data_IF_741670030606
#
_entry.id   IF_741670030606
#
_cell.length_a   1.000
_cell.length_b   1.000
_cell.length_c   1.000
_cell.angle_alpha   90.00
_cell.angle_beta   90.00
_cell.angle_gamma   90.00
#
_symmetry.space_group_name_H-M   'P 1'
#
loop_
_entity.id
_entity.type
_entity.pdbx_description
1 polymer ?
#
# COMPACT_ATOMS: atom_id res chain seq x y z
N UNK A 1 -14.65 19.22 22.88
CA UNK A 1 -13.52 17.59 22.27
C UNK A 1 -12.64 18.35 23.27
N UNK A 2 -11.59 18.95 23.40
CA UNK A 2 -10.54 19.40 24.15
C UNK A 2 -10.27 19.23 25.29
N UNK A 3 -11.78 20.13 26.04
CA UNK A 3 -12.21 19.58 27.51
C UNK A 3 -12.25 19.01 28.05
N UNK A 4 -13.50 18.08 27.25
CA UNK A 4 -13.54 16.22 27.71
C UNK A 4 -12.26 15.58 27.89
N UNK A 5 -11.46 15.72 26.70
CA UNK A 5 -10.28 15.06 26.49
C UNK A 5 -9.46 15.09 27.73
N UNK A 6 -9.07 16.46 28.62
CA UNK A 6 -8.32 16.89 29.94
C UNK A 6 -9.05 15.99 30.96
N UNK A 7 -10.16 15.95 31.09
CA UNK A 7 -11.29 15.08 32.29
C UNK A 7 -11.01 13.91 32.48
N UNK A 8 -10.69 13.45 31.25
CA UNK A 8 -10.79 11.94 30.86
C UNK A 8 -9.22 11.73 31.34
N UNK A 9 -8.57 12.30 31.17
CA UNK A 9 -6.88 12.00 31.28
C UNK A 9 -6.79 12.35 32.84
N UNK A 10 -7.03 13.12 33.60
CA UNK A 10 -6.90 13.59 34.97
C UNK A 10 -8.11 12.53 35.60
N UNK A 11 -9.08 12.22 35.42
CA UNK A 11 -9.36 11.00 36.13
C UNK A 11 -8.92 9.56 35.97
N UNK A 12 -8.36 9.67 34.81
CA UNK A 12 -6.93 8.38 34.22
C UNK A 12 -5.93 8.18 35.21
N UNK A 13 -5.08 9.66 35.77
CA UNK A 13 -4.53 9.96 36.04
C UNK A 13 -4.51 9.65 37.35
N UNK A 14 -5.48 10.06 38.78
CA UNK A 14 -6.52 9.78 39.30
C UNK A 14 -6.22 8.45 40.22
N UNK A 15 -6.45 7.57 39.30
CA UNK A 15 -6.52 5.54 39.83
C UNK A 15 -7.99 5.50 39.89
N UNK A 16 -9.09 6.41 39.16
CA UNK A 16 -10.29 5.72 38.90
C UNK A 16 -10.46 5.30 38.06
N UNK A 17 -10.94 3.62 38.54
CA UNK A 17 -11.19 2.77 37.17
C UNK A 17 -12.49 3.84 36.73
N UNK A 18 -12.55 3.70 35.44
CA UNK A 18 -13.94 4.57 34.92
C UNK A 18 -14.91 3.49 34.37
N UNK A 19 -15.79 2.65 35.09
CA UNK A 19 -16.53 1.85 34.97
C UNK A 19 -17.61 2.44 34.03
N UNK A 20 -17.21 2.14 32.60
CA UNK A 20 -18.01 2.52 31.74
C UNK A 20 -19.02 1.28 31.53
N UNK A 21 -20.53 1.72 31.78
CA UNK A 21 -21.37 0.77 31.69
C UNK A 21 -21.08 0.38 30.31
N UNK A 22 -20.69 -0.87 30.15
CA UNK A 22 -20.80 -2.13 29.20
C UNK A 22 -22.54 -2.13 28.95
N UNK A 23 -22.93 -1.49 27.79
CA UNK A 23 -24.15 -1.18 27.70
C UNK A 23 -24.02 -2.79 26.55
N UNK A 24 -24.39 -3.87 27.32
CA UNK A 24 -24.74 -5.63 26.35
C UNK A 24 -25.87 -4.69 24.93
N UNK A 25 -24.78 -4.24 23.80
CA UNK A 25 -25.40 -4.07 22.86
C UNK A 25 -25.80 -5.34 22.27
N UNK A 26 -27.22 -5.27 22.02
CA UNK A 26 -27.80 -6.35 21.32
C UNK A 26 -27.54 -6.98 20.37
N UNK A 27 -27.22 -8.28 20.07
CA UNK A 27 -26.45 -8.24 18.34
C UNK A 27 -26.66 -7.68 17.34
N UNK A 28 -27.90 -7.24 17.39
CA UNK A 28 -28.66 -6.87 16.33
C UNK A 28 -28.21 -5.34 15.83
N UNK A 29 -27.92 -4.44 17.33
CA UNK A 29 -27.22 -3.42 17.22
C UNK A 29 -25.80 -3.42 16.72
N UNK A 30 -25.35 -4.33 16.99
CA UNK A 30 -23.46 -4.55 17.02
C UNK A 30 -23.51 -5.40 15.67
N UNK A 31 -24.40 -5.55 15.01
CA UNK A 31 -24.89 -6.04 13.20
C UNK A 31 -24.86 -4.74 12.73
N UNK A 32 -25.89 -4.08 13.21
CA UNK A 32 -26.14 -2.48 12.59
C UNK A 32 -24.66 -1.75 12.37
N UNK A 33 -24.37 -1.42 13.49
CA UNK A 33 -23.10 -0.39 13.94
C UNK A 33 -22.29 -1.11 12.51
N UNK A 34 -21.77 -2.54 12.88
CA UNK A 34 -20.45 -3.58 11.85
C UNK A 34 -20.84 -2.92 10.32
N UNK A 35 -22.22 -2.94 10.12
CA UNK A 35 -22.70 -2.64 8.76
C UNK A 35 -22.64 -1.05 8.37
N UNK A 36 -22.75 -0.27 9.52
CA UNK A 36 -22.92 1.26 8.84
C UNK A 36 -21.08 1.32 9.14
N UNK A 37 -20.12 0.73 9.74
CA UNK A 37 -18.65 1.07 9.23
C UNK A 37 -18.45 0.89 8.18
N UNK A 38 -18.51 -0.28 7.52
CA UNK A 38 -18.15 -0.77 6.24
C UNK A 38 -18.83 0.06 5.23
N UNK A 39 -19.93 0.36 5.61
CA UNK A 39 -20.50 1.09 4.57
C UNK A 39 -20.16 2.64 4.12
N UNK A 40 -19.27 2.78 5.62
CA UNK A 40 -18.95 4.89 5.82
C UNK A 40 -17.45 4.02 4.95
N UNK A 41 -17.16 3.21 5.21
CA UNK A 41 -15.64 2.77 4.67
C UNK A 41 -15.39 2.57 3.24
N UNK A 42 -16.15 1.46 2.92
CA UNK A 42 -16.57 1.53 1.74
C UNK A 42 -16.80 2.84 0.53
N UNK A 43 -17.67 3.24 0.81
CA UNK A 43 -17.73 4.88 0.64
C UNK A 43 -16.91 5.73 0.51
N UNK A 44 -15.84 6.08 1.55
CA UNK A 44 -14.37 6.58 1.83
C UNK A 44 -13.60 5.94 0.87
N UNK A 45 -13.45 4.55 0.36
CA UNK A 45 -12.71 4.28 0.32
C UNK A 45 -12.57 4.09 -1.84
N UNK A 46 -13.55 3.33 -1.89
CA UNK A 46 -14.25 3.35 -3.61
C UNK A 46 -13.73 4.11 -4.36
N UNK A 47 -13.91 5.70 -4.23
CA UNK A 47 -13.60 6.49 -5.32
C UNK A 47 -12.19 6.55 -4.98
N UNK A 48 -11.25 6.44 -4.33
CA UNK A 48 -9.59 6.07 -4.58
C UNK A 48 -9.06 4.85 -5.18
N UNK A 49 -9.66 3.68 -4.81
CA UNK A 49 -10.00 2.43 -5.55
C UNK A 49 -10.42 2.61 -6.71
N UNK A 50 -11.25 3.13 -7.21
CA UNK A 50 -11.53 3.49 -8.76
C UNK A 50 -10.97 4.04 -9.85
N UNK A 51 -9.87 5.39 -8.94
CA UNK A 51 -9.13 5.86 -9.49
C UNK A 51 -7.65 5.56 -9.65
N UNK A 52 -7.23 4.84 -8.40
CA UNK A 52 -5.97 3.62 -9.06
C UNK A 52 -6.36 2.44 -9.66
N UNK A 53 -7.43 1.89 -9.82
CA UNK A 53 -7.42 0.79 -10.86
C UNK A 53 -7.64 1.37 -12.35
N UNK A 54 -8.36 2.59 -12.63
CA UNK A 54 -8.43 3.44 -13.61
C UNK A 54 -7.03 3.55 -14.36
N UNK A 55 -6.15 3.86 -13.10
CA UNK A 55 -4.73 4.31 -13.67
C UNK A 55 -4.16 2.99 -13.99
N UNK A 56 -4.43 2.13 -13.43
CA UNK A 56 -3.48 1.02 -13.53
C UNK A 56 -4.20 0.38 -15.12
N UNK A 57 -5.61 0.01 -15.15
CA UNK A 57 -6.06 -0.23 -16.66
C UNK A 57 -5.42 0.36 -17.60
N UNK A 58 -5.27 1.99 -17.36
CA UNK A 58 -4.48 2.77 -18.63
C UNK A 58 -3.12 2.13 -18.77
N UNK A 59 -2.41 2.35 -17.57
CA UNK A 59 -1.12 1.82 -17.90
C UNK A 59 -1.19 -0.31 -18.23
N UNK A 60 -1.77 -0.25 -18.42
CA UNK A 60 -1.86 -1.67 -18.71
C UNK A 60 -2.60 -1.84 -20.30
N UNK A 61 -3.31 -0.99 -20.22
CA UNK A 61 -3.79 -1.19 -22.07
C UNK A 61 -3.01 -0.17 -22.82
N UNK A 62 -2.62 1.26 -22.45
CA UNK A 62 -1.76 2.15 -23.59
C UNK A 62 -0.42 2.24 -23.68
N UNK A 63 0.01 1.58 -22.17
CA UNK A 63 1.77 1.65 -22.40
C UNK A 63 2.20 0.49 -22.95
N UNK A 64 2.69 0.38 -24.43
CA UNK A 64 3.40 -0.47 -24.82
C UNK A 64 3.86 -1.79 -23.79
N UNK A 65 4.22 -3.14 -24.08
CA UNK A 65 5.41 -3.44 -23.30
C UNK A 65 6.56 -3.31 -23.62
N UNK A 66 6.75 -3.19 -24.71
CA UNK A 66 8.15 -2.56 -25.16
C UNK A 66 8.83 -1.27 -24.42
N UNK A 67 8.09 -0.59 -24.23
CA UNK A 67 8.22 0.64 -22.96
C UNK A 67 8.59 -0.03 -22.00
N UNK A 68 7.32 -0.97 -21.11
CA UNK A 68 8.31 -1.26 -19.64
C UNK A 68 9.56 -2.32 -20.13
N UNK A 69 9.53 -3.03 -21.26
CA UNK A 69 10.73 -3.81 -21.37
C UNK A 69 11.86 -2.41 -21.33
N UNK A 70 11.99 -1.87 -22.12
CA UNK A 70 13.14 -0.94 -22.36
C UNK A 70 13.13 -0.13 -20.82
N UNK A 71 12.54 0.35 -20.07
CA UNK A 71 12.29 0.90 -18.65
C UNK A 71 13.08 0.04 -17.73
N UNK A 72 12.23 -1.61 -17.49
CA UNK A 72 12.56 -1.98 -16.66
C UNK A 72 13.51 -2.83 -16.79
N UNK A 73 13.90 -3.53 -17.58
CA UNK A 73 15.04 -4.58 -18.88
C UNK A 73 16.70 -4.23 -18.28
N UNK A 74 17.33 -5.27 -18.52
CA UNK A 74 18.52 -5.50 -18.12
C UNK A 74 19.28 -4.16 -17.86
N UNK A 75 19.29 -4.10 -18.88
CA UNK A 75 20.01 -2.07 -19.42
C UNK A 75 20.22 -1.07 -18.61
N UNK A 76 19.39 -1.21 -17.58
CA UNK A 76 19.03 0.32 -16.99
C UNK A 76 19.34 -0.24 -15.41
N UNK A 77 20.12 0.50 -15.01
CA UNK A 77 20.68 0.74 -13.81
C UNK A 77 19.49 0.69 -12.56
N UNK A 78 18.72 2.02 -13.13
CA UNK A 78 17.82 2.70 -12.64
C UNK A 78 16.28 1.91 -12.64
N UNK A 79 16.53 0.43 -12.97
CA UNK A 79 14.86 -0.37 -13.57
C UNK A 79 14.36 -0.60 -11.72
N UNK A 80 15.03 -0.84 -10.57
CA UNK A 80 14.33 -0.99 -9.72
C UNK A 80 13.54 0.25 -8.89
N UNK A 81 14.08 1.43 -9.48
CA UNK A 81 13.72 2.57 -8.80
C UNK A 81 12.40 2.44 -9.49
N UNK A 82 12.05 2.37 -10.92
CA UNK A 82 11.61 2.92 -11.51
C UNK A 82 10.51 2.03 -11.63
N UNK A 83 10.65 0.87 -11.07
CA UNK A 83 9.77 -0.44 -10.92
C UNK A 83 9.11 -0.17 -9.42
N UNK A 84 9.58 0.75 -8.67
CA UNK A 84 9.23 0.82 -7.23
C UNK A 84 7.76 2.11 -7.73
N UNK A 85 8.40 2.86 -8.64
CA UNK A 85 7.30 3.90 -8.89
C UNK A 85 6.32 4.03 -9.61
N UNK A 86 6.69 2.92 -10.97
CA UNK A 86 5.08 2.89 -11.61
C UNK A 86 4.35 1.57 -10.64
N UNK A 87 4.84 1.10 -9.74
CA UNK A 87 3.84 0.45 -8.91
C UNK A 87 3.07 1.38 -8.15
N UNK A 88 3.58 2.23 -7.35
CA UNK A 88 2.63 2.95 -6.78
C UNK A 88 1.83 3.60 -7.32
N UNK A 89 1.40 4.07 -8.40
CA UNK A 89 0.04 4.28 -8.74
C UNK A 89 -0.81 3.22 -8.91
N UNK A 90 -0.44 1.89 -9.10
CA UNK A 90 -1.06 0.52 -9.64
C UNK A 90 -2.14 0.32 -8.08
N UNK A 91 -3.05 -0.56 -8.13
CA UNK A 91 -3.62 -0.83 -7.27
C UNK A 91 -4.01 -2.51 -7.74
N UNK A 92 -2.91 -3.39 -6.83
CA UNK A 92 -3.49 -4.84 -7.49
C UNK A 92 -3.25 -5.71 -5.71
N UNK A 93 -3.70 -7.00 -5.81
CA UNK A 93 -2.87 -7.99 -4.75
C UNK A 93 -2.21 -8.48 -5.34
N UNK A 94 -1.34 -9.54 -4.40
CA UNK A 94 -0.11 -9.61 -5.09
C UNK A 94 -0.84 -10.91 -5.99
N UNK A 95 -1.96 -11.76 -5.95
CA UNK A 95 -2.19 -12.31 -7.48
C UNK A 95 -2.91 -11.79 -8.56
N UNK A 96 -2.60 -10.48 -8.45
CA UNK A 96 -3.41 -9.45 -9.65
C UNK A 96 -1.46 -8.95 -10.20
N UNK A 97 -0.94 -9.16 -9.65
CA UNK A 97 0.59 -8.69 -10.19
C UNK A 97 1.13 -9.72 -10.41
N UNK A 98 0.94 -11.02 -10.33
CA UNK A 98 1.98 -12.32 -10.91
C UNK A 98 1.58 -12.25 -12.18
N UNK A 99 1.11 -12.21 -13.33
CA UNK A 99 0.92 -12.08 -14.64
C UNK A 99 1.65 -11.01 -15.21
N UNK A 100 1.93 -9.89 -14.69
CA UNK A 100 2.27 -8.94 -14.72
C UNK A 100 4.14 -9.35 -14.86
N UNK A 101 4.09 -9.81 -13.66
CA UNK A 101 5.81 -10.64 -12.92
C UNK A 101 5.98 -11.44 -14.25
N UNK A 102 5.43 -12.04 -14.39
CA UNK A 102 5.79 -13.38 -15.31
C UNK A 102 5.90 -12.69 -16.90
N UNK A 103 5.07 -11.41 -17.40
CA UNK A 103 5.36 -10.94 -18.55
C UNK A 103 6.69 -10.11 -18.53
N UNK A 104 6.96 -9.74 -17.59
CA UNK A 104 8.23 -8.65 -17.12
C UNK A 104 9.79 -10.32 -17.22
N UNK A 105 9.40 -10.99 -16.15
CA UNK A 105 10.48 -12.25 -16.59
C UNK A 105 10.83 -12.73 -17.85
N UNK A 106 9.59 -12.80 -18.25
CA UNK A 106 9.75 -13.91 -20.25
C UNK A 106 10.25 -12.69 -21.21
N UNK A 107 10.43 -11.17 -20.41
CA UNK A 107 10.99 -10.51 -21.47
C UNK A 107 11.98 -10.08 -21.09
N UNK A 108 13.09 -10.64 -20.11
CA UNK A 108 14.02 -10.57 -19.82
C UNK A 108 14.18 -9.24 -18.30
N UNK A 109 13.26 -8.98 -18.14
CA UNK A 109 13.63 -8.11 -16.60
C UNK A 109 14.32 -8.72 -15.68
N UNK A 110 14.92 -8.20 -14.93
CA UNK A 110 15.24 -8.73 -13.68
C UNK A 110 14.82 -9.56 -12.63
N UNK A 111 15.34 -10.17 -11.90
CA UNK A 111 14.01 -10.85 -10.93
C UNK A 111 14.07 -9.41 -9.80
N UNK A 112 15.46 -9.13 -9.70
CA UNK A 112 14.93 -7.53 -8.44
C UNK A 112 14.35 -6.41 -8.86
N UNK A 113 14.13 -5.93 -9.84
CA UNK A 113 13.16 -5.36 -10.89
C UNK A 113 11.78 -5.65 -10.52
N UNK A 114 11.26 -6.91 -10.70
CA UNK A 114 10.04 -7.36 -10.82
C UNK A 114 9.89 -7.44 -9.24
N UNK A 115 10.06 -7.82 -8.73
CA UNK A 115 10.07 -8.17 -7.26
C UNK A 115 9.80 -6.58 -6.39
N UNK A 116 10.97 -5.04 -6.81
CA UNK A 116 10.26 -4.41 -6.73
C UNK A 116 9.02 -3.70 -6.80
N UNK A 117 8.62 -3.90 -8.23
CA UNK A 117 7.20 -3.73 -8.64
C UNK A 117 6.17 -4.14 -8.04
N UNK A 118 5.92 -5.59 -7.37
CA UNK A 118 5.25 -6.36 -7.07
C UNK A 118 5.54 -5.71 -5.64
N UNK A 119 6.43 -5.27 -4.81
CA UNK A 119 6.68 -5.22 -3.21
C UNK A 119 5.91 -2.98 -3.54
N UNK A 120 6.05 -2.68 -4.60
CA UNK A 120 5.78 -1.07 -4.92
C UNK A 120 4.14 -1.12 -5.00
N UNK A 121 3.63 -1.90 -5.67
CA UNK A 121 2.25 -2.18 -5.51
C UNK A 121 1.33 -2.98 -4.59
N UNK A 122 2.07 -3.58 -3.50
CA UNK A 122 1.41 -4.48 -2.62
C UNK A 122 1.12 -3.02 -1.14
N UNK A 123 2.69 -2.64 -0.92
CA UNK A 123 2.99 -1.77 0.21
C UNK A 123 3.04 -0.57 0.21
N UNK A 124 3.19 0.62 -0.92
CA UNK A 124 2.93 1.66 -1.41
C UNK A 124 2.03 2.36 -2.74
N UNK A 125 1.10 1.12 -2.41
CA UNK A 125 0.22 1.56 -3.74
C UNK A 125 -0.64 3.54 -3.18
N UNK A 126 -1.35 3.85 -3.72
CA UNK A 126 -2.15 4.89 -3.62
C UNK A 126 -3.01 4.94 -2.97
N UNK A 127 -4.01 4.17 -3.20
CA UNK A 127 -5.07 3.72 -2.41
C UNK A 127 -4.69 3.26 -0.90
N UNK A 128 -3.66 2.95 -0.67
CA UNK A 128 -2.76 1.86 0.93
C UNK A 128 -2.79 3.45 1.35
N UNK A 129 -1.77 4.10 1.06
CA UNK A 129 -0.97 5.61 1.18
C UNK A 129 -2.07 6.60 1.82
N UNK A 130 -3.37 6.47 1.05
CA UNK A 130 -4.46 7.70 0.98
C UNK A 130 -5.38 6.89 2.49
N UNK A 131 -5.44 5.58 2.64
CA UNK A 131 -6.65 4.91 3.98
C UNK A 131 -5.29 5.46 4.94
N UNK A 132 -4.15 5.07 4.68
CA UNK A 132 -3.17 5.40 6.14
C UNK A 132 -3.14 6.52 6.84
N UNK A 133 -2.99 7.63 5.73
CA UNK A 133 -3.19 8.89 6.02
C UNK A 133 -4.26 9.35 6.66
N UNK A 134 -5.35 8.87 6.95
CA UNK A 134 -6.42 9.39 7.50
C UNK A 134 -6.08 8.33 9.24
N UNK A 135 -5.55 7.92 8.97
CA UNK A 135 -5.11 6.80 10.50
C UNK A 135 -4.22 7.58 11.41
N UNK A 136 -3.11 7.80 10.53
CA UNK A 136 -1.58 8.26 10.85
C UNK A 136 -1.45 9.39 10.78
N UNK A 137 -0.67 9.95 11.58
CA UNK A 137 -0.36 11.47 11.39
C UNK A 137 0.82 11.32 10.08
N UNK A 138 0.70 12.54 9.29
CA UNK A 138 1.57 13.12 7.70
C UNK A 138 2.85 12.22 8.25
N UNK A 139 3.60 12.86 9.61
CA UNK A 139 5.19 12.82 9.62
C UNK A 139 5.81 11.28 10.04
N UNK A 140 4.63 10.44 10.38
CA UNK A 140 4.75 9.76 10.48
C UNK A 140 4.76 8.57 9.50
N UNK A 141 3.43 9.10 8.45
CA UNK A 141 3.59 8.47 7.09
C UNK A 141 4.31 8.68 6.46
N UNK A 142 5.22 9.81 6.20
CA UNK A 142 6.58 10.00 5.58
C UNK A 142 7.47 9.18 5.89
N UNK A 143 7.78 8.97 6.88
CA UNK A 143 8.81 8.02 7.58
C UNK A 143 8.66 6.97 7.11
N UNK A 144 7.34 6.09 7.28
CA UNK A 144 7.01 5.13 6.84
C UNK A 144 7.17 4.80 5.35
N UNK A 145 6.64 5.54 4.53
CA UNK A 145 6.71 5.62 2.56
C UNK A 145 8.48 5.60 2.97
N UNK A 146 9.15 5.89 3.24
CA UNK A 146 10.62 6.33 3.18
C UNK A 146 11.29 5.11 3.15
N UNK A 147 11.07 4.32 4.64
CA UNK A 147 11.48 3.42 5.04
C UNK A 147 11.49 1.94 4.33
N UNK A 148 9.84 1.97 3.70
CA UNK A 148 9.24 0.91 2.62
C UNK A 148 9.92 0.87 1.56
N UNK A 149 9.82 2.21 0.67
CA UNK A 149 10.68 2.79 -0.17
C UNK A 149 12.26 2.20 -0.63
N UNK A 150 12.67 2.89 1.26
CA UNK A 150 14.14 2.35 0.90
C UNK A 150 14.61 0.43 1.26
N UNK A 151 13.57 -0.04 1.90
CA UNK A 151 14.01 -1.51 1.82
C UNK A 151 13.66 -2.15 0.56
N UNK A 152 12.77 -1.54 -0.37
CA UNK A 152 12.32 -2.37 -1.21
C UNK A 152 13.44 -2.10 -2.45
N UNK A 153 13.92 -0.75 -2.18
CA UNK A 153 15.06 -0.54 -3.43
C UNK A 153 15.90 -1.82 -2.85
N UNK A 154 16.64 -1.37 -1.76
CA UNK A 154 17.75 -2.74 -1.43
C UNK A 154 17.66 -3.74 -1.64
N UNK A 155 15.93 -4.14 -1.52
CA UNK A 155 15.94 -5.47 -1.79
C UNK A 155 16.39 -5.90 -3.18
N UNK A 156 15.39 -5.21 -3.93
CA UNK A 156 15.41 -5.13 -5.13
C UNK A 156 16.82 -5.06 -5.60
N UNK A 157 17.73 -4.27 -5.42
CA UNK A 157 19.30 -4.53 -6.15
C UNK A 157 19.99 -5.67 -5.22
N UNK A 158 19.27 -6.26 -4.34
CA UNK A 158 20.18 -7.11 -3.83
C UNK A 158 19.81 -8.61 -4.48
N UNK A 159 18.50 -8.68 -5.09
CA UNK A 159 18.00 -9.82 -5.81
C UNK A 159 18.57 -9.92 -6.91
N UNK A 160 19.08 -8.70 -7.75
CA UNK A 160 19.85 -8.14 -9.10
C UNK A 160 21.13 -9.07 -8.89
N UNK A 161 21.81 -8.30 -7.53
CA UNK A 161 22.97 -8.94 -7.58
C UNK A 161 23.43 -10.73 -7.23
N UNK A 162 22.14 -10.99 -6.72
CA UNK A 162 21.79 -12.38 -7.03
C UNK A 162 22.02 -13.17 -7.82
N UNK A 163 21.02 -12.66 -8.61
CA UNK A 163 20.96 -13.43 -9.86
C UNK A 163 21.96 -13.23 -10.86
N UNK A 164 22.81 -11.90 -10.60
CA UNK A 164 24.29 -12.20 -11.32
C UNK A 164 25.33 -13.19 -11.00
N UNK A 165 24.91 -13.90 -9.76
CA UNK A 165 25.93 -14.44 -9.46
C UNK A 165 25.59 -15.83 -9.71
N UNK A 166 24.23 -16.56 -9.98
CA UNK A 166 23.72 -17.73 -10.36
C UNK A 166 23.31 -17.73 -11.51
N UNK A 167 23.44 -17.03 -12.24
CA UNK A 167 23.26 -17.05 -13.86
C UNK A 167 25.22 -16.66 -14.66
#
# INVERSE_FOLDING_TARGET
KLHLDNQVEEYIRNGHSIDVPQEELHFKDRMKFAWEQVVETAKKVAPYVLIGVGIGAFIHNWIPEEFIVKALGENNPFGVILATIVGIPMYADIFGTIPIAEALLAKGALLGVVLSFMMGVTTLSLPSIIMLRKAVKPKLLGIFIGICAAGIIIVGYLFNAIQYLIV
#
